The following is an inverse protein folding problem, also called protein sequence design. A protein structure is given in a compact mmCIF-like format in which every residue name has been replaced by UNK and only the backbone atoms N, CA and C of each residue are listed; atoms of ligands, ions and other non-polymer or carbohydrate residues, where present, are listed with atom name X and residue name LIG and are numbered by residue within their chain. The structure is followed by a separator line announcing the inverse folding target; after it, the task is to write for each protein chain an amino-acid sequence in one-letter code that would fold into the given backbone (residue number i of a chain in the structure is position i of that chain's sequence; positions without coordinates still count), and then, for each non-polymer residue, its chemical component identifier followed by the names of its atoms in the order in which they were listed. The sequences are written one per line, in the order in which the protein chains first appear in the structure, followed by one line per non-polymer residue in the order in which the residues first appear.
data_IF_164324544394
#
_entry.id   IF_164324544394
#
_cell.length_a   1.000
_cell.length_b   1.000
_cell.length_c   1.000
_cell.angle_alpha   90.00
_cell.angle_beta   90.00
_cell.angle_gamma   90.00
#
_symmetry.space_group_name_H-M   'P 1'
#
loop_
_entity.id
_entity.type
_entity.pdbx_description
1 polymer ?
#
# COMPACT_ATOMS: atom_id res chain seq x y z
N UNK A 1 -3.79 20.96 -38.51
CA UNK A 1 -3.57 20.23 -38.22
C UNK A 1 -2.30 20.37 -37.12
N UNK A 2 -1.81 20.71 -36.71
CA UNK A 2 -1.81 21.07 -34.93
C UNK A 2 -2.94 21.06 -34.46
N UNK A 3 -3.94 22.03 -35.08
CA UNK A 3 -5.30 22.24 -34.30
C UNK A 3 -6.06 21.05 -34.53
N UNK A 4 -6.03 20.41 -35.13
CA UNK A 4 -6.84 19.07 -34.96
C UNK A 4 -5.89 18.39 -33.26
N UNK A 5 -4.66 17.92 -33.78
CA UNK A 5 -3.91 17.62 -32.43
C UNK A 5 -4.75 18.19 -30.76
N UNK A 6 -4.01 19.40 -31.34
CA UNK A 6 -4.62 20.55 -30.08
C UNK A 6 -6.03 20.27 -29.02
N UNK A 7 -7.08 19.98 -30.59
CA UNK A 7 -8.27 20.29 -29.85
C UNK A 7 -8.51 18.79 -29.14
N UNK A 8 -7.48 17.63 -29.48
CA UNK A 8 -7.97 16.45 -28.86
C UNK A 8 -6.62 16.45 -27.50
N UNK A 9 -6.19 17.02 -27.64
CA UNK A 9 -4.70 16.95 -27.20
C UNK A 9 -5.26 17.56 -25.46
N UNK A 10 -5.90 18.38 -25.09
CA UNK A 10 -5.90 18.09 -23.31
C UNK A 10 -6.79 17.08 -23.02
N UNK A 11 -7.14 16.67 -23.29
CA UNK A 11 -8.10 15.56 -22.73
C UNK A 11 -7.32 14.52 -22.64
N UNK A 12 -6.69 13.95 -23.75
CA UNK A 12 -5.39 13.18 -23.67
C UNK A 12 -4.06 13.50 -22.75
N UNK A 13 -3.88 14.82 -23.31
CA UNK A 13 -2.79 14.44 -21.82
C UNK A 13 -3.12 14.65 -20.16
N UNK A 14 -4.17 15.01 -20.30
CA UNK A 14 -5.07 14.93 -18.76
C UNK A 14 -4.73 13.36 -18.15
N UNK A 15 -5.05 12.64 -19.08
CA UNK A 15 -5.32 11.63 -19.04
C UNK A 15 -3.91 10.61 -18.55
N UNK A 16 -3.00 11.39 -19.63
CA UNK A 16 -1.57 10.98 -19.74
C UNK A 16 -0.84 11.81 -18.12
N UNK A 17 -1.03 12.60 -17.75
CA UNK A 17 -0.27 13.44 -16.45
C UNK A 17 -0.88 12.58 -15.24
N UNK A 18 -2.28 12.12 -15.22
CA UNK A 18 -3.01 11.67 -14.51
C UNK A 18 -2.31 10.41 -14.00
N UNK A 19 -1.96 9.09 -15.47
CA UNK A 19 -1.23 8.11 -15.13
C UNK A 19 -0.15 8.66 -14.81
N UNK A 20 0.66 9.33 -14.81
CA UNK A 20 2.15 9.62 -14.95
C UNK A 20 2.15 9.58 -13.23
N UNK A 21 1.35 10.75 -12.79
CA UNK A 21 1.28 10.63 -11.55
C UNK A 21 1.07 9.81 -10.45
N UNK A 22 0.30 8.74 -10.89
CA UNK A 22 -0.34 7.75 -10.32
C UNK A 22 1.34 6.98 -10.32
N UNK A 23 1.70 6.46 -11.37
CA UNK A 23 2.94 5.70 -11.53
C UNK A 23 4.34 6.23 -10.99
N UNK A 24 4.21 7.63 -10.01
CA UNK A 24 5.45 8.22 -10.25
C UNK A 24 4.95 7.99 -8.34
N UNK A 25 3.79 7.91 -7.87
CA UNK A 25 3.43 8.37 -6.32
C UNK A 25 3.65 6.43 -6.15
N UNK A 26 3.06 5.64 -6.92
CA UNK A 26 3.41 4.10 -6.73
C UNK A 26 4.99 3.84 -6.81
N UNK A 27 5.85 4.43 -7.32
CA UNK A 27 7.39 3.99 -7.70
C UNK A 27 7.55 4.56 -6.29
N UNK A 28 7.74 5.55 -5.70
CA UNK A 28 7.76 6.71 -4.85
C UNK A 28 7.35 5.93 -3.28
N UNK A 29 6.23 5.58 -3.16
CA UNK A 29 5.66 4.90 -2.23
C UNK A 29 6.33 3.74 -2.06
N UNK A 30 6.63 2.59 -3.16
CA UNK A 30 7.51 1.67 -2.56
C UNK A 30 8.91 1.67 -1.94
N UNK A 31 9.46 3.12 -2.75
CA UNK A 31 10.89 2.92 -2.41
C UNK A 31 10.79 3.49 -1.11
N UNK A 32 9.81 4.11 -0.68
CA UNK A 32 9.28 4.83 1.37
C UNK A 32 9.53 3.73 2.13
N UNK A 33 8.56 2.27 1.34
CA UNK A 33 8.19 1.88 2.22
C UNK A 33 9.60 0.68 2.16
N UNK A 34 9.96 0.46 0.86
CA UNK A 34 11.69 -0.38 1.33
C UNK A 34 12.65 0.45 2.21
N UNK A 35 12.76 1.50 2.23
CA UNK A 35 13.69 2.10 2.94
C UNK A 35 13.05 2.63 4.69
N UNK A 36 12.18 2.12 5.18
CA UNK A 36 11.31 1.83 6.31
C UNK A 36 11.18 3.52 6.85
N UNK A 37 10.39 4.11 5.79
CA UNK A 37 10.09 5.70 5.77
C UNK A 37 8.74 5.16 6.23
N UNK A 38 7.93 4.43 5.18
CA UNK A 38 6.40 4.70 5.96
C UNK A 38 6.02 2.91 5.75
N UNK A 39 5.29 2.89 6.73
CA UNK A 39 4.75 1.82 7.31
C UNK A 39 3.74 1.09 6.35
N UNK A 40 3.10 0.62 6.15
CA UNK A 40 2.70 -0.23 5.28
C UNK A 40 0.92 -0.46 5.93
N UNK A 41 1.12 -0.92 7.28
CA UNK A 41 -0.39 -0.73 7.85
C UNK A 41 -0.91 0.88 7.88
N UNK A 42 -0.45 1.73 8.04
CA UNK A 42 -0.72 3.11 8.14
C UNK A 42 -1.33 3.83 6.30
N UNK A 43 -0.60 2.95 5.54
CA UNK A 43 -0.83 3.16 3.75
C UNK A 43 -2.40 2.50 3.62
N UNK A 44 -2.41 0.63 4.14
CA UNK A 44 -3.59 0.27 4.20
C UNK A 44 -4.86 0.91 4.81
N UNK A 45 -4.41 1.46 6.12
CA UNK A 45 -5.58 2.06 6.69
C UNK A 45 -6.20 3.76 5.83
N UNK A 46 -5.28 4.20 5.41
CA UNK A 46 -5.84 5.47 4.63
C UNK A 46 -5.27 5.68 3.61
N UNK A 47 -5.23 4.87 2.54
CA UNK A 47 -4.29 5.09 0.75
C UNK A 47 -4.88 5.83 0.30
N UNK A 48 -3.75 6.62 -0.03
CA UNK A 48 -3.68 8.08 -1.24
C UNK A 48 -4.53 7.31 -2.39
N UNK A 49 -5.25 8.42 -2.99
CA UNK A 49 -6.05 8.00 -4.13
C UNK A 49 -5.17 7.32 -4.96
N UNK A 50 -3.52 7.80 -5.47
CA UNK A 50 -2.32 6.72 -6.34
C UNK A 50 -2.65 5.65 -6.06
N UNK A 51 -2.48 5.07 -5.27
CA UNK A 51 -2.43 3.49 -5.06
C UNK A 51 -3.80 3.00 -4.52
N UNK A 52 -4.93 3.33 -5.35
CA UNK A 52 -5.91 2.82 -5.10
C UNK A 52 -6.35 1.34 -6.02
N UNK A 53 -4.96 1.98 -7.10
CA UNK A 53 -5.53 0.28 -7.81
C UNK A 53 -4.69 -0.27 -8.34
N UNK A 54 -3.44 -0.27 -6.92
CA UNK A 54 -2.56 -1.32 -6.96
C UNK A 54 -2.90 -1.93 -5.83
N UNK A 55 -2.48 -3.43 -6.28
CA UNK A 55 -2.96 -4.68 -5.76
C UNK A 55 -2.36 -4.65 -4.10
N UNK A 56 -3.04 -5.27 -3.30
CA UNK A 56 -2.37 -5.46 -2.08
C UNK A 56 -1.29 -6.55 -1.62
N UNK A 57 -1.14 -7.36 -3.08
CA UNK A 57 -0.08 -7.66 -3.26
C UNK A 57 1.41 -7.27 -3.10
N UNK A 58 1.23 -6.30 -4.43
CA UNK A 58 2.22 -5.40 -4.88
C UNK A 58 2.56 -4.33 -3.43
N UNK A 59 1.86 -3.79 -2.99
CA UNK A 59 2.05 -3.17 -1.69
C UNK A 59 2.66 -3.91 -0.37
N UNK A 60 2.19 -5.51 -0.13
CA UNK A 60 2.99 -5.82 0.75
C UNK A 60 4.45 -6.10 0.52
N UNK A 61 4.50 -6.48 -1.03
CA UNK A 61 5.76 -6.95 -1.44
C UNK A 61 6.77 -5.76 -1.66
N UNK A 62 6.41 -4.78 -1.46
CA UNK A 62 7.39 -3.44 -1.21
C UNK A 62 8.04 -3.71 -0.08
N UNK A 63 7.56 -4.32 0.75
CA UNK A 63 8.75 -4.52 2.40
C UNK A 63 9.51 -5.08 2.34
N UNK A 64 10.89 -4.76 3.02
CA UNK A 64 11.84 -5.80 2.75
C UNK A 64 11.94 -7.18 3.72
N UNK A 65 12.09 -8.50 2.81
CA UNK A 65 11.71 -9.17 3.10
C UNK A 65 10.35 -9.99 3.45
N UNK A 66 9.72 -9.24 2.50
CA UNK A 66 8.48 -9.91 2.59
C UNK A 66 8.32 -10.24 1.36
N UNK A 67 8.34 -11.19 0.81
CA UNK A 67 8.59 -12.30 -0.25
C UNK A 67 6.97 -12.71 -0.88
N UNK A 68 6.32 -13.13 -2.30
CA UNK A 68 5.64 -13.84 -2.31
C UNK A 68 4.36 -14.61 -1.30
N UNK A 69 5.54 -15.71 -1.24
CA UNK A 69 5.01 -16.58 -0.20
C UNK A 69 4.67 -16.11 1.22
N UNK A 70 5.39 -15.16 2.19
CA UNK A 70 4.95 -14.46 3.02
C UNK A 70 3.35 -13.42 2.85
N UNK A 71 3.45 -12.98 1.56
CA UNK A 71 2.01 -12.49 1.36
C UNK A 71 0.89 -13.33 1.24
N UNK A 72 1.15 -14.20 0.72
CA UNK A 72 0.37 -14.89 -0.08
C UNK A 72 -0.46 -15.84 1.90
N UNK A 73 0.41 -16.11 2.22
CA UNK A 73 0.10 -16.73 3.67
C UNK A 73 -0.72 -15.88 4.03
N UNK A 74 -0.60 -14.37 4.70
CA UNK A 74 -1.22 -13.25 5.13
C UNK A 74 -2.52 -13.35 4.44
N UNK A 75 -2.54 -12.61 3.23
CA UNK A 75 -3.85 -12.65 2.47
C UNK A 75 -4.64 -13.83 2.83
N UNK A 76 -4.33 -15.21 2.86
CA UNK A 76 -5.03 -16.50 2.69
C UNK A 76 -6.03 -16.39 4.40
N UNK A 77 -5.17 -16.28 5.46
CA UNK A 77 -5.27 -15.96 6.97
C UNK A 77 -6.31 -15.00 7.06
N UNK A 78 -6.16 -13.90 6.12
CA UNK A 78 -7.83 -12.78 6.09
C UNK A 78 -8.64 -12.96 5.51
N UNK A 79 -8.47 -13.88 4.52
CA UNK A 79 -9.88 -14.65 3.21
C UNK A 79 -9.74 -12.80 2.38
N UNK A 80 -8.40 -12.68 1.66
CA UNK A 80 -8.17 -11.54 1.21
C UNK A 80 -7.58 -11.64 -0.27
N UNK A 81 -7.91 -11.71 -1.36
CA UNK A 81 -7.77 -12.29 -2.65
C UNK A 81 -6.09 -11.47 -2.98
N UNK A 82 -5.42 -11.72 -2.78
CA UNK A 82 -3.73 -11.32 -3.81
C UNK A 82 -3.68 -10.44 -4.99
N UNK A 83 -4.72 -10.48 -5.60
CA UNK A 83 -4.91 -9.32 -6.86
C UNK A 83 -6.26 -8.41 -6.09
N UNK A 84 -6.45 -8.48 -5.21
CA UNK A 84 -7.52 -7.31 -5.06
C UNK A 84 -7.21 -5.91 -5.17
N UNK A 85 -7.67 -5.09 -5.35
CA UNK A 85 -7.23 -3.86 -5.79
C UNK A 85 -7.27 -2.89 -3.85
N UNK A 86 -6.38 -2.29 -3.44
CA UNK A 86 -6.16 -1.96 -2.28
C UNK A 86 -7.98 -0.82 -2.75
N UNK A 87 -8.37 -0.11 -2.96
CA UNK A 87 -9.44 0.95 -3.04
C UNK A 87 -10.30 0.20 -3.16
N UNK A 88 -10.63 -1.47 -3.27
CA UNK A 88 -11.80 -2.38 -3.22
C UNK A 88 -11.60 -3.19 -2.07
N UNK A 89 -11.07 -2.89 -0.91
CA UNK A 89 -11.02 -3.69 -0.02
C UNK A 89 -12.37 -3.18 1.08
N UNK A 90 -12.63 -4.34 1.52
CA UNK A 90 -13.84 -3.77 2.14
C UNK A 90 -13.45 -2.97 3.98
N UNK A 91 -14.07 -2.02 4.52
CA UNK A 91 -13.78 -1.87 5.56
C UNK A 91 -13.25 -2.77 6.40
N UNK A 92 -13.76 -4.16 6.89
CA UNK A 92 -13.35 -5.17 7.63
C UNK A 92 -11.68 -5.49 6.68
N UNK A 93 -11.95 -5.75 5.86
CA UNK A 93 -10.77 -6.35 5.29
C UNK A 93 -9.29 -5.18 5.68
N UNK A 94 -9.62 -3.74 5.10
CA UNK A 94 -8.78 -2.77 5.40
C UNK A 94 -8.44 -2.88 7.08
N UNK A 95 -9.53 -3.25 7.77
CA UNK A 95 -8.98 -3.12 9.55
C UNK A 95 -8.26 -3.83 9.85
N UNK A 96 -8.83 -5.17 9.21
CA UNK A 96 -7.92 -6.26 9.82
C UNK A 96 -6.79 -6.35 9.45
N UNK A 97 -6.65 -5.96 8.16
CA UNK A 97 -4.84 -5.71 7.25
C UNK A 97 -3.87 -4.93 7.92
N UNK A 98 -4.88 -3.94 8.44
CA UNK A 98 -3.87 -2.81 9.37
C UNK A 98 -3.89 -3.01 10.28
N UNK A 99 -4.56 -4.01 11.42
CA UNK A 99 -4.07 -4.20 12.65
C UNK A 99 -2.77 -5.38 12.46
N UNK A 100 -3.32 -6.27 11.44
CA UNK A 100 -2.19 -7.49 11.94
C UNK A 100 -0.82 -7.07 10.88
N UNK A 101 -0.57 -6.03 9.93
CA UNK A 101 0.83 -5.43 9.38
C UNK A 101 1.10 -4.69 10.69
N UNK A 102 0.38 -4.00 11.49
CA UNK A 102 1.12 -3.12 12.56
C UNK A 102 1.77 -4.16 13.79
N UNK A 103 0.95 -5.07 14.05
CA UNK A 103 1.37 -6.36 15.06
C UNK A 103 2.58 -6.51 14.11
N UNK A 104 3.04 -6.92 12.94
CA UNK A 104 3.79 -7.47 12.46
C UNK A 104 5.19 -6.54 12.36
N UNK A 105 5.38 -5.16 12.57
CA UNK A 105 5.86 -4.57 12.16
C UNK A 105 6.38 -4.26 13.93
N UNK A 106 5.30 -4.44 14.32
CA UNK A 106 6.47 -4.11 15.66
C UNK A 106 6.73 -4.87 16.51
N UNK A 107 6.64 -6.33 15.97
CA UNK A 107 7.39 -7.72 15.78
C UNK A 107 8.87 -7.36 15.69
N UNK A 108 8.79 -7.24 14.09
CA UNK A 108 10.17 -6.83 13.46
C UNK A 108 11.00 -5.93 14.77
N UNK A 109 10.10 -4.70 14.72
CA UNK A 109 11.36 -3.88 15.05
C UNK A 109 11.23 -3.84 16.90
N UNK A 110 10.86 -4.96 17.29
CA UNK A 110 11.44 -5.12 18.76
C UNK A 110 10.45 -4.20 19.72
N UNK A 111 9.62 -3.48 19.05
CA UNK A 111 8.90 -2.52 19.80
C UNK A 111 7.75 -2.77 20.64
N UNK A 112 7.68 -3.85 20.27
CA UNK A 112 6.14 -4.83 20.65
C UNK A 112 6.76 -4.76 22.32
N UNK A 113 7.79 -4.85 22.45
CA UNK A 113 8.13 -5.19 24.01
C UNK A 113 7.81 -4.38 24.92
N UNK A 114 7.59 -3.68 24.63
CA UNK A 114 7.05 -2.84 25.77
C UNK A 114 6.20 -3.20 26.76
N UNK A 115 5.61 -3.33 26.55
CA UNK A 115 5.51 -3.57 27.63
C UNK A 115 5.24 -2.85 28.41
N UNK A 116 5.29 -1.86 27.95
CA UNK A 116 5.85 -0.94 29.24
C UNK A 116 4.77 -1.11 30.21
N UNK A 117 3.93 -0.44 29.95
CA UNK A 117 3.37 -0.46 30.20
C UNK A 117 3.05 -1.00 31.52
N UNK A 118 4.16 -2.13 31.61
CA UNK A 118 3.89 -3.06 32.75
C UNK A 118 4.27 -1.89 33.82
N UNK A 119 5.60 -1.57 33.35
CA UNK A 119 6.29 -0.99 34.02
C UNK A 119 5.57 -0.31 35.37
N UNK A 120 4.57 0.15 34.80
CA UNK A 120 3.55 1.23 35.66
C UNK A 120 3.49 0.16 37.01
N UNK A 121 3.11 -0.85 36.85
CA UNK A 121 3.11 -1.28 37.77
C UNK A 121 3.54 -1.09 39.09
#
# INVERSE_FOLDING_TARGET
MGNIATAVAPQHLRALERANRVRLARADLKRRIGAGDVIVADVVATPPWQIESMTISELLMSQRRWGRARCRRLLLSLGVAENKKIGTLTERQRGALATTLAEKDAERSGLSAPPPELAPA
#
